data_IF_873039384082
#
_entry.id   IF_873039384082
#
_cell.length_a   1.000
_cell.length_b   1.000
_cell.length_c   1.000
_cell.angle_alpha   90.00
_cell.angle_beta   90.00
_cell.angle_gamma   90.00
#
_symmetry.space_group_name_H-M   'P 1'
#
loop_
_entity.id
_entity.type
_entity.pdbx_description
1 polymer ?
#
# COMPACT_ATOMS: atom_id res chain seq x y z
N UNK A 1 -17.37 5.35 -13.38
CA UNK A 1 -15.75 5.64 -13.91
C UNK A 1 -14.85 4.13 -13.18
N UNK A 2 -14.60 3.88 -13.79
CA UNK A 2 -13.42 2.91 -12.81
C UNK A 2 -12.19 3.63 -11.82
N UNK A 3 -12.62 2.97 -11.00
CA UNK A 3 -11.32 4.13 -9.90
C UNK A 3 -9.87 3.27 -10.08
N UNK A 4 -8.74 4.06 -10.51
CA UNK A 4 -7.71 3.72 -10.77
C UNK A 4 -6.89 3.44 -9.30
N UNK A 5 -6.46 2.48 -9.12
CA UNK A 5 -5.73 2.09 -8.05
C UNK A 5 -4.49 2.04 -8.48
N UNK A 6 -3.20 2.74 -7.75
CA UNK A 6 -1.84 2.26 -7.71
C UNK A 6 -2.10 0.82 -6.79
N UNK A 7 -0.76 0.16 -7.38
CA UNK A 7 -0.78 -1.22 -6.30
C UNK A 7 0.79 -1.50 -6.19
N UNK A 8 0.84 -1.57 -4.92
CA UNK A 8 2.17 -2.08 -4.14
C UNK A 8 1.98 -4.11 -3.79
N UNK A 9 3.28 -4.32 -3.88
CA UNK A 9 3.32 -5.97 -3.61
C UNK A 9 4.55 -5.81 -2.85
N UNK A 10 4.08 -7.02 -1.97
CA UNK A 10 5.26 -7.46 -1.11
C UNK A 10 5.31 -9.21 -0.34
N UNK A 11 6.66 -9.65 -1.38
CA UNK A 11 6.67 -11.35 -0.94
C UNK A 11 6.00 -11.72 0.71
N UNK A 12 5.20 -12.97 0.83
CA UNK A 12 4.66 -13.53 2.62
C UNK A 12 4.19 -11.95 3.09
N UNK A 13 3.19 -12.39 3.97
CA UNK A 13 2.37 -12.04 5.01
C UNK A 13 2.73 -10.78 5.70
N UNK A 14 2.67 -9.69 4.59
CA UNK A 14 3.30 -8.03 5.11
C UNK A 14 1.94 -7.58 6.03
N UNK A 15 0.52 -8.04 6.22
CA UNK A 15 -0.52 -6.75 6.64
C UNK A 15 -0.17 -6.85 7.84
N UNK A 16 0.80 -7.00 8.81
CA UNK A 16 0.90 -6.35 9.77
C UNK A 16 1.90 -5.66 9.86
N UNK A 17 2.85 -5.09 8.32
CA UNK A 17 3.51 -4.08 8.30
C UNK A 17 2.62 -2.96 7.87
N UNK A 18 1.79 -3.14 6.84
CA UNK A 18 0.74 -2.41 6.39
C UNK A 18 0.24 -1.39 7.31
N UNK A 19 -0.50 -2.17 8.53
CA UNK A 19 -1.19 -1.62 9.96
C UNK A 19 -0.39 -0.65 10.62
N UNK A 20 0.80 -0.92 10.59
CA UNK A 20 2.23 -0.13 11.16
C UNK A 20 2.27 0.95 10.56
N UNK A 21 2.58 1.08 9.20
CA UNK A 21 2.34 2.35 8.38
C UNK A 21 0.79 2.95 8.92
N UNK A 22 0.14 2.80 8.47
CA UNK A 22 -1.17 3.22 8.91
C UNK A 22 -1.18 3.84 9.98
N UNK A 23 -0.82 3.02 11.30
CA UNK A 23 -0.97 3.38 12.44
C UNK A 23 0.23 4.54 12.90
N UNK A 24 1.87 4.75 12.04
CA UNK A 24 2.35 5.71 12.54
C UNK A 24 2.20 6.77 11.77
N UNK A 25 1.24 6.82 10.40
CA UNK A 25 0.70 8.01 9.54
C UNK A 25 -0.28 8.81 10.44
N UNK A 26 -1.42 7.87 10.90
CA UNK A 26 -2.20 8.47 11.73
C UNK A 26 -1.51 9.34 13.12
N UNK A 27 -0.57 8.30 13.51
CA UNK A 27 0.08 8.96 14.60
C UNK A 27 0.51 10.39 14.68
N UNK A 28 1.32 10.76 13.23
CA UNK A 28 2.34 11.61 12.76
C UNK A 28 0.88 12.39 12.44
N UNK A 29 0.02 12.45 12.03
CA UNK A 29 -0.87 13.60 11.07
C UNK A 29 -2.38 13.93 11.67
N UNK A 30 -2.40 13.20 12.57
CA UNK A 30 -4.28 12.66 13.29
C UNK A 30 -4.86 11.67 12.33
N UNK A 31 -6.25 11.09 13.60
CA UNK A 31 -6.62 10.30 13.41
C UNK A 31 -7.45 9.76 11.35
N UNK A 32 -7.63 11.04 10.53
CA UNK A 32 -8.07 11.61 9.62
C UNK A 32 -6.99 11.80 8.67
N UNK A 33 -6.24 11.91 9.14
CA UNK A 33 -4.76 11.61 8.01
C UNK A 33 -5.12 11.39 6.74
N UNK A 34 -5.54 12.15 5.16
CA UNK A 34 -5.25 11.16 4.21
C UNK A 34 -4.35 10.58 3.58
N UNK A 35 -4.81 9.40 4.11
CA UNK A 35 -2.93 8.34 3.92
C UNK A 35 -3.26 7.58 2.53
N UNK A 36 -4.03 8.21 2.00
CA UNK A 36 -4.61 7.38 0.44
C UNK A 36 -4.44 5.66 0.21
N UNK A 37 -5.11 5.80 1.55
CA UNK A 37 -5.28 3.68 1.61
C UNK A 37 -6.86 3.40 1.01
N UNK A 38 -6.64 2.44 -0.07
CA UNK A 38 -8.19 2.04 -0.08
C UNK A 38 -8.15 0.51 0.68
N UNK A 39 -7.39 -0.41 0.53
CA UNK A 39 -7.15 -1.96 1.08
C UNK A 39 -5.82 -2.30 0.68
N UNK A 40 -5.72 -3.81 1.50
CA UNK A 40 -4.91 -4.65 1.03
C UNK A 40 -5.20 -5.69 1.47
N UNK A 41 -4.95 -7.51 0.78
CA UNK A 41 -5.15 -8.28 0.86
C UNK A 41 -3.65 -9.26 0.80
N UNK A 42 -3.73 -10.65 1.95
CA UNK A 42 -2.72 -11.33 1.24
C UNK A 42 -3.37 -12.23 0.65
N UNK A 43 -2.57 -12.43 -0.92
CA UNK A 43 -2.81 -13.42 -1.80
C UNK A 43 -2.22 -15.15 -1.69
N UNK A 44 -2.75 -15.85 -0.51
CA UNK A 44 -1.94 -17.64 -1.06
C UNK A 44 -1.73 -17.76 -1.49
N UNK A 45 -2.21 -17.62 -2.93
CA UNK A 45 -1.73 -18.21 -4.05
C UNK A 45 -0.62 -17.87 -4.60
N UNK A 46 -0.45 -16.42 -4.37
CA UNK A 46 0.85 -15.41 -4.89
C UNK A 46 2.00 -15.41 -3.81
N UNK A 47 1.62 -16.41 -2.39
CA UNK A 47 2.38 -15.67 -1.01
C UNK A 47 2.79 -14.07 -1.35
N UNK A 48 1.77 -13.28 -1.29
CA UNK A 48 2.13 -12.18 -2.00
C UNK A 48 0.88 -11.25 -0.97
N UNK A 49 1.01 -10.04 -0.27
CA UNK A 49 0.46 -8.89 -0.07
C UNK A 49 0.24 -8.12 -1.14
N UNK A 50 -0.63 -7.66 -1.08
CA UNK A 50 -1.10 -6.84 -1.99
C UNK A 50 -1.67 -5.59 -1.68
N UNK A 51 -1.71 -4.07 -2.07
CA UNK A 51 -1.58 -3.28 -1.19
C UNK A 51 -2.24 -2.11 -2.51
N UNK A 52 -3.88 -2.09 -2.43
CA UNK A 52 -3.89 -0.63 -3.15
C UNK A 52 -4.16 0.43 -2.43
N UNK A 53 -3.89 1.85 -3.05
CA UNK A 53 -3.81 3.14 -2.70
C UNK A 53 -4.36 3.88 -3.50
N UNK A 54 -4.39 5.35 -3.50
CA UNK A 54 -4.83 6.10 -4.83
C UNK A 54 -4.14 7.06 -5.81
N UNK A 55 -3.49 6.60 -5.66
CA UNK A 55 -2.03 6.93 -6.36
C UNK A 55 -0.16 6.45 -5.95
N UNK A 56 0.81 6.70 -6.82
CA UNK A 56 1.94 6.59 -6.44
C UNK A 56 2.43 7.85 -5.71
N UNK A 57 1.95 8.50 -4.99
CA UNK A 57 2.44 9.46 -4.20
C UNK A 57 1.61 9.73 -2.39
N UNK A 58 0.75 8.47 -2.85
CA UNK A 58 0.02 8.29 -1.54
C UNK A 58 0.71 8.45 -0.25
N UNK A 59 0.70 8.61 0.89
CA UNK A 59 1.82 8.83 1.66
C UNK A 59 1.82 7.23 2.32
N UNK A 60 1.05 6.17 2.21
CA UNK A 60 0.79 4.91 3.02
C UNK A 60 1.81 4.51 1.48
N UNK A 61 1.81 4.81 0.26
CA UNK A 61 2.60 3.98 -0.83
C UNK A 61 4.50 4.37 -0.78
N UNK A 62 4.08 6.06 -0.08
CA UNK A 62 5.73 6.63 -0.12
C UNK A 62 6.40 5.77 1.56
N UNK A 63 5.38 5.36 2.40
CA UNK A 63 5.97 5.13 3.54
C UNK A 63 6.72 3.77 3.14
N UNK A 64 5.59 2.68 2.66
CA UNK A 64 6.00 1.41 2.18
C UNK A 64 7.20 1.50 1.21
N UNK A 65 7.22 1.86 0.55
CA UNK A 65 8.61 1.91 -0.48
C UNK A 65 9.69 2.65 0.28
N UNK A 66 9.47 2.92 1.01
CA UNK A 66 10.94 3.30 1.88
C UNK A 66 11.12 2.38 3.03
N UNK A 67 10.70 1.53 2.76
CA UNK A 67 11.01 -0.52 3.63
C UNK A 67 11.74 -0.78 2.45
N UNK A 68 11.75 -0.22 1.12
CA UNK A 68 12.20 -1.22 0.23
C UNK A 68 12.34 -2.80 -0.06
N UNK A 69 11.23 -3.10 0.76
CA UNK A 69 10.71 -5.00 0.26
C UNK A 69 9.26 -4.88 -0.88
N UNK A 70 8.96 -3.46 -1.10
CA UNK A 70 7.83 -3.55 -1.54
C UNK A 70 8.02 -3.10 -3.15
N UNK A 71 7.33 -3.95 -4.52
CA UNK A 71 7.16 -4.05 -5.70
C UNK A 71 6.41 -3.14 -6.07
N UNK A 72 6.42 -2.57 -7.04
CA UNK A 72 5.44 -1.26 -7.81
C UNK A 72 4.61 -2.52 -9.06
N UNK A 73 3.87 -3.75 -9.44
CA UNK A 73 4.19 -3.97 -10.54
C UNK A 73 4.05 -3.49 -11.52
N UNK A 74 4.53 -2.54 -12.20
CA UNK A 74 3.68 -1.23 -13.12
C UNK A 74 2.37 -0.79 -13.31
N UNK A 75 1.80 0.35 -13.49
CA UNK A 75 0.50 0.32 -14.17
C UNK A 75 1.14 -0.04 -15.57
N UNK A 76 0.61 -1.05 -16.41
CA UNK A 76 0.88 -1.06 -17.49
C UNK A 76 -0.30 -0.32 -18.54
N UNK A 77 -0.41 0.72 -18.53
CA UNK A 77 -0.79 1.22 -19.97
C UNK A 77 -0.91 0.14 -20.95
N UNK A 78 -1.50 -0.45 -21.48
CA UNK A 78 -1.53 -0.74 -23.39
C UNK A 78 -1.08 0.26 -24.00
#
# INVERSE_FOLDING_TARGET
>A
MAEHFHVLTHRGDARPEVDRVLAELKRAHGPDAPTGFHKYLFVTKAESTVVMVDGPDAPVARALRARGRWQEPGIRPS
#
